data_IF_807579305929
#
_entry.id   IF_807579305929
#
_cell.length_a   1.000
_cell.length_b   1.000
_cell.length_c   1.000
_cell.angle_alpha   90.00
_cell.angle_beta   90.00
_cell.angle_gamma   90.00
#
_symmetry.space_group_name_H-M   'P 1'
#
loop_
_entity.id
_entity.type
_entity.pdbx_description
1 polymer ?
#
# COMPACT_ATOMS: atom_id res chain seq x y z
N UNK A 1 -33.11 18.72 -15.60
CA UNK A 1 -32.22 18.36 -16.04
C UNK A 1 -30.81 17.96 -15.23
N UNK A 2 -30.75 16.93 -14.01
CA UNK A 2 -29.88 17.46 -13.40
C UNK A 2 -28.56 17.49 -14.43
N UNK A 3 -27.78 18.63 -13.77
CA UNK A 3 -26.72 18.61 -14.59
C UNK A 3 -25.74 18.19 -14.08
N UNK A 4 -24.54 17.27 -15.17
CA UNK A 4 -23.95 16.10 -14.60
C UNK A 4 -22.94 16.60 -14.50
N UNK A 5 -22.47 17.13 -13.09
CA UNK A 5 -21.11 17.28 -12.47
C UNK A 5 -19.93 16.67 -13.59
N UNK A 6 -19.01 17.50 -14.07
CA UNK A 6 -17.91 16.64 -14.79
C UNK A 6 -16.83 16.23 -13.57
N UNK A 7 -16.47 15.36 -13.42
CA UNK A 7 -14.82 15.08 -12.28
C UNK A 7 -13.99 15.17 -13.40
N UNK A 8 -12.51 15.18 -12.26
CA UNK A 8 -11.67 15.07 -12.64
C UNK A 8 -10.53 14.65 -12.09
N UNK A 9 -9.90 13.18 -12.04
CA UNK A 9 -8.63 12.58 -10.88
C UNK A 9 -7.29 12.64 -11.46
N UNK A 10 -6.60 13.25 -10.04
CA UNK A 10 -5.64 13.85 -10.01
C UNK A 10 -5.10 13.50 -9.14
N UNK A 11 -4.12 12.08 -9.77
CA UNK A 11 -3.18 11.72 -8.52
C UNK A 11 -2.03 12.54 -8.71
N UNK A 12 -1.21 12.62 -7.30
CA UNK A 12 -0.10 12.99 -6.82
C UNK A 12 0.59 12.48 -5.93
N UNK A 13 2.08 12.83 -5.78
CA UNK A 13 3.39 12.38 -4.95
C UNK A 13 3.92 13.76 -3.97
N UNK A 14 4.00 13.88 -2.89
CA UNK A 14 4.77 14.67 -2.32
C UNK A 14 6.24 14.42 -1.86
N UNK A 15 7.30 14.77 -2.44
CA UNK A 15 8.84 14.39 -2.29
C UNK A 15 9.15 15.44 -1.02
N UNK A 16 10.80 14.59 -0.29
CA UNK A 16 11.00 15.13 1.17
C UNK A 16 11.16 16.81 0.42
N UNK A 17 11.27 17.46 1.54
CA UNK A 17 11.00 19.41 1.34
C UNK A 17 9.82 19.86 0.65
N UNK A 18 8.49 19.17 0.46
CA UNK A 18 7.23 19.81 -0.16
C UNK A 18 7.57 19.70 -1.49
N UNK A 19 8.00 19.16 -2.40
CA UNK A 19 7.49 19.12 -3.65
C UNK A 19 6.73 18.36 -4.22
N UNK A 20 5.86 19.07 -4.90
CA UNK A 20 4.38 18.18 -5.35
C UNK A 20 5.12 17.69 -6.73
N UNK A 21 4.78 16.60 -7.17
CA UNK A 21 4.70 15.80 -8.39
C UNK A 21 3.29 15.69 -8.62
N UNK A 22 2.83 15.87 -9.79
CA UNK A 22 1.78 15.74 -10.14
C UNK A 22 1.79 14.84 -11.64
N UNK A 23 0.94 13.45 -11.26
CA UNK A 23 1.29 12.31 -12.35
C UNK A 23 0.16 12.40 -13.16
N UNK A 24 -0.97 13.39 -13.39
CA UNK A 24 -1.74 13.63 -14.71
C UNK A 24 -3.11 14.22 -14.19
N UNK A 25 -4.00 14.53 -14.99
CA UNK A 25 -5.02 14.96 -14.81
C UNK A 25 -5.86 14.05 -15.59
N UNK A 26 -7.37 13.11 -15.09
CA UNK A 26 -7.72 12.38 -15.60
C UNK A 26 -8.97 11.96 -15.62
N UNK A 27 -10.32 11.84 -16.57
CA UNK A 27 -11.50 11.73 -16.45
C UNK A 27 -12.36 10.31 -15.75
N UNK A 28 -11.18 9.23 -15.41
CA UNK A 28 -11.77 8.14 -14.91
C UNK A 28 -10.70 7.70 -13.62
N UNK A 29 -11.68 7.51 -12.05
CA UNK A 29 -10.50 7.44 -10.93
C UNK A 29 -9.94 5.84 -11.66
N UNK A 30 -10.55 4.70 -12.05
CA UNK A 30 -8.97 3.95 -12.20
C UNK A 30 -8.15 4.13 -13.18
N UNK A 31 -8.18 5.08 -13.84
CA UNK A 31 -6.62 5.78 -14.46
C UNK A 31 -6.01 5.99 -13.66
N UNK A 32 -6.58 7.38 -12.78
CA UNK A 32 -5.73 7.89 -11.73
C UNK A 32 -4.89 6.71 -11.31
N UNK A 33 -5.66 5.80 -10.24
CA UNK A 33 -5.10 4.95 -9.80
C UNK A 33 -4.64 4.25 -9.98
N UNK A 34 -4.40 3.64 -11.61
CA UNK A 34 -3.42 2.80 -12.10
C UNK A 34 -2.04 3.47 -12.26
N UNK A 35 -2.18 5.01 -12.83
CA UNK A 35 -1.20 5.93 -13.01
C UNK A 35 -0.46 5.66 -11.54
N UNK A 36 -0.95 6.01 -10.52
CA UNK A 36 -0.58 6.14 -9.18
C UNK A 36 0.06 5.07 -9.18
N UNK A 37 -0.33 3.71 -9.05
CA UNK A 37 0.39 2.33 -8.38
C UNK A 37 1.47 2.12 -9.03
N UNK A 38 1.13 2.52 -10.65
CA UNK A 38 2.67 1.94 -11.31
C UNK A 38 3.48 3.01 -11.39
N UNK A 39 3.35 4.57 -10.72
CA UNK A 39 4.18 5.35 -10.10
C UNK A 39 4.96 5.00 -9.27
N UNK A 40 4.04 4.61 -8.02
CA UNK A 40 4.57 3.76 -6.40
C UNK A 40 5.63 2.50 -6.70
N UNK A 41 5.39 1.92 -7.46
CA UNK A 41 6.75 0.75 -7.84
C UNK A 41 8.12 1.20 -7.79
N UNK A 42 8.26 2.59 -8.57
CA UNK A 42 9.48 2.87 -8.03
C UNK A 42 9.61 3.55 -7.14
N UNK A 43 9.01 3.98 -6.50
CA UNK A 43 9.22 5.01 -5.15
C UNK A 43 10.69 4.41 -4.41
N UNK A 44 11.29 3.48 -4.26
CA UNK A 44 12.30 3.31 -3.67
C UNK A 44 13.26 4.33 -4.42
N UNK A 45 13.33 4.25 -5.49
CA UNK A 45 14.26 5.37 -6.48
C UNK A 45 14.12 7.44 -5.51
N UNK A 46 13.41 7.34 -5.17
CA UNK A 46 13.02 8.48 -4.69
C UNK A 46 12.57 8.94 -3.31
N UNK A 47 12.79 10.24 -2.54
CA UNK A 47 12.39 10.98 -1.73
C UNK A 47 11.18 10.97 -1.44
N UNK A 48 10.25 9.91 -1.57
CA UNK A 48 8.31 10.21 -1.23
C UNK A 48 8.08 10.20 0.42
N UNK A 49 7.02 11.38 0.73
CA UNK A 49 6.64 11.22 1.71
C UNK A 49 5.91 11.09 1.75
N UNK A 50 4.45 11.53 0.79
CA UNK A 50 3.14 11.33 0.83
C UNK A 50 2.61 10.83 -0.60
N UNK A 51 1.57 10.41 -0.78
CA UNK A 51 0.97 10.24 -2.21
C UNK A 51 -0.86 10.46 -1.93
N UNK A 52 -1.22 11.08 -2.98
CA UNK A 52 -2.75 11.29 -2.75
C UNK A 52 -3.79 10.90 -4.35
N UNK A 53 -4.98 10.81 -4.31
CA UNK A 53 -6.10 10.98 -5.15
C UNK A 53 -6.96 11.74 -4.58
N UNK A 54 -6.84 12.78 -5.74
CA UNK A 54 -8.30 13.91 -5.25
C UNK A 54 -8.92 14.26 -6.55
N UNK A 55 -10.28 14.38 -6.53
CA UNK A 55 -11.11 14.41 -7.55
C UNK A 55 -11.60 16.21 -7.18
N UNK A 56 -11.80 16.48 -8.54
CA UNK A 56 -12.03 17.93 -9.19
C UNK A 56 -13.34 18.17 -9.72
N UNK A 57 -14.46 18.66 -8.90
CA UNK A 57 -15.28 19.39 -9.82
C UNK A 57 -15.45 20.26 -10.90
N UNK A 58 -15.64 19.93 -11.92
CA UNK A 58 -15.39 20.61 -13.17
C UNK A 58 -16.54 21.99 -12.35
N UNK A 59 -15.92 23.26 -13.00
CA UNK A 59 -17.22 24.83 -12.83
C UNK A 59 -17.32 24.84 -11.35
N UNK A 60 -16.80 24.14 -10.51
CA UNK A 60 -17.09 24.70 -9.01
C UNK A 60 -16.13 25.70 -8.47
N UNK A 61 -16.32 26.34 -7.96
CA UNK A 61 -15.30 27.42 -7.11
C UNK A 61 -15.28 26.90 -5.51
N UNK A 62 -13.49 27.10 -4.95
CA UNK A 62 -13.71 26.99 -3.83
C UNK A 62 -13.55 25.19 -3.31
N UNK A 63 -13.49 24.97 -1.99
CA UNK A 63 -13.20 23.64 -1.38
C UNK A 63 -14.30 22.85 -1.37
N UNK A 64 -15.48 23.47 -2.16
CA UNK A 64 -16.72 22.58 -2.37
C UNK A 64 -16.65 21.70 -3.76
N UNK A 65 -15.32 22.10 -4.49
CA UNK A 65 -14.87 21.66 -5.86
C UNK A 65 -13.82 20.51 -5.62
N UNK A 66 -13.53 20.64 -3.77
CA UNK A 66 -11.92 19.21 -4.04
C UNK A 66 -12.67 18.22 -3.21
N UNK A 67 -12.67 16.93 -3.75
CA UNK A 67 -12.69 15.93 -2.55
C UNK A 67 -11.15 14.67 -2.69
N UNK A 68 -10.64 14.66 -1.38
CA UNK A 68 -9.30 13.74 -1.37
C UNK A 68 -10.07 12.55 -1.15
N UNK A 69 -9.66 11.46 -2.01
CA UNK A 69 -10.21 10.21 -2.49
C UNK A 69 -9.43 8.72 -0.99
N UNK A 70 -7.78 9.66 -1.44
CA UNK A 70 -6.91 8.62 -0.53
C UNK A 70 -5.82 9.74 -0.67
N UNK A 71 -5.26 9.37 1.33
CA UNK A 71 -4.21 9.85 1.05
C UNK A 71 -3.26 8.65 1.60
N UNK A 72 -1.98 8.52 0.97
CA UNK A 72 -1.16 7.39 0.86
C UNK A 72 0.01 8.09 1.91
N UNK A 73 0.71 7.74 2.71
CA UNK A 73 2.11 8.09 3.54
C UNK A 73 3.14 6.59 3.44
N UNK A 74 4.24 7.64 2.74
CA UNK A 74 5.58 6.16 2.64
C UNK A 74 6.43 6.07 3.78
N UNK A 75 6.37 4.57 4.23
CA UNK A 75 6.44 4.31 5.97
C UNK A 75 7.77 2.99 5.19
N UNK A 76 8.27 2.82 6.49
CA UNK A 76 9.00 1.49 6.05
C UNK A 76 8.20 0.31 6.19
N UNK A 77 8.19 -0.51 5.07
CA UNK A 77 7.17 -1.80 5.39
C UNK A 77 8.05 -2.78 6.14
N UNK A 78 7.13 -3.54 7.07
CA UNK A 78 7.78 -4.41 8.34
C UNK A 78 8.32 -6.03 7.82
N UNK A 79 7.88 -6.38 6.45
CA UNK A 79 8.83 -7.57 5.77
C UNK A 79 9.84 -7.42 5.22
N UNK A 80 9.80 -6.43 3.71
CA UNK A 80 11.37 -5.89 3.48
C UNK A 80 11.57 -4.93 3.66
N UNK A 81 11.33 -3.95 4.45
CA UNK A 81 12.32 -2.94 5.17
C UNK A 81 12.37 -1.87 4.05
N UNK A 82 11.79 -1.82 2.78
CA UNK A 82 11.93 -0.24 1.84
C UNK A 82 10.88 0.23 2.52
N UNK A 83 11.94 1.55 2.24
CA UNK A 83 10.66 2.32 2.35
C UNK A 83 9.47 2.44 1.06
N UNK A 84 8.06 2.40 1.59
CA UNK A 84 7.09 1.92 0.55
C UNK A 84 5.75 2.73 0.79
N UNK A 85 4.78 3.19 0.42
CA UNK A 85 3.84 3.56 0.40
C UNK A 85 2.56 2.52 1.30
N UNK A 86 2.44 3.25 2.09
CA UNK A 86 2.02 1.64 3.58
C UNK A 86 0.26 2.09 4.42
N UNK A 87 0.21 3.36 4.35
CA UNK A 87 -1.66 3.57 4.51
C UNK A 87 -1.83 4.49 4.33
N UNK A 88 -3.31 4.09 4.01
CA UNK A 88 -3.86 4.76 3.89
C UNK A 88 -4.76 4.88 4.94
N UNK A 89 -4.87 6.24 6.04
CA UNK A 89 -5.18 6.84 7.09
C UNK A 89 -7.22 6.85 7.23
N UNK A 90 -7.47 6.76 5.76
CA UNK A 90 -9.14 6.86 6.32
C UNK A 90 -9.80 5.61 5.70
N UNK A 91 -9.10 4.04 4.94
CA UNK A 91 -9.31 3.15 4.51
C UNK A 91 -8.96 2.19 5.59
N UNK A 92 -8.71 2.46 6.57
CA UNK A 92 -7.34 1.60 7.70
C UNK A 92 -7.29 0.53 6.56
N UNK A 93 -6.19 0.26 5.57
CA UNK A 93 -5.52 -0.22 4.36
C UNK A 93 -4.15 -0.21 4.11
N UNK A 94 -3.00 -0.94 4.13
CA UNK A 94 -2.11 -0.78 4.11
C UNK A 94 -1.36 -1.82 2.77
N UNK A 95 -0.77 -1.40 1.92
CA UNK A 95 0.02 -2.46 0.89
C UNK A 95 1.64 -1.99 0.45
N UNK A 96 2.03 -2.79 0.31
CA UNK A 96 3.75 -2.45 -0.01
C UNK A 96 3.74 -2.71 -1.79
N UNK A 97 3.72 -1.31 -2.17
CA UNK A 97 3.92 -1.64 -3.42
C UNK A 97 5.42 -1.89 -3.79
N UNK A 98 6.23 -1.78 -3.10
CA UNK A 98 7.25 -2.91 -3.64
C UNK A 98 7.30 -4.03 -4.60
N UNK A 99 8.02 -4.35 -6.20
CA UNK A 99 8.02 -5.28 -6.89
C UNK A 99 7.67 -6.84 -6.57
N UNK A 100 8.32 -6.85 -5.34
CA UNK A 100 8.72 -8.58 -4.68
C UNK A 100 8.23 -8.64 -3.64
N UNK A 101 7.42 -7.53 -2.99
CA UNK A 101 6.96 -7.97 -1.55
C UNK A 101 5.36 -7.83 -1.38
N UNK A 102 4.87 -6.97 -2.02
CA UNK A 102 3.04 -6.87 -1.89
C UNK A 102 2.20 -7.40 -0.47
N UNK A 103 3.45 -6.99 0.75
CA UNK A 103 2.53 -7.36 2.16
C UNK A 103 1.40 -6.15 2.18
N UNK A 104 0.43 -6.99 3.01
CA UNK A 104 -0.78 -6.25 2.99
C UNK A 104 -1.37 -6.12 4.37
N UNK A 105 -2.22 -5.29 4.44
CA UNK A 105 -3.27 -4.83 5.75
C UNK A 105 -4.32 -4.64 5.32
N UNK A 106 -5.82 -5.07 5.78
CA UNK A 106 -7.21 -4.38 5.11
C UNK A 106 -7.90 -4.57 6.25
N UNK A 107 -9.05 -4.22 6.90
CA UNK A 107 -10.43 -4.78 7.35
C UNK A 107 -10.67 -5.55 6.53
N UNK A 108 -11.37 -6.92 7.24
CA UNK A 108 -12.08 -8.33 7.02
C UNK A 108 -13.13 -7.57 6.18
N UNK A 109 -13.24 -7.95 4.95
CA UNK A 109 -14.96 -7.61 3.99
C UNK A 109 -15.79 -8.71 4.31
N UNK A 110 -15.47 -9.64 5.54
CA UNK A 110 -16.45 -10.56 6.09
C UNK A 110 -16.90 -10.15 7.58
N UNK A 111 -15.70 -9.93 8.23
CA UNK A 111 -16.01 -9.55 9.78
C UNK A 111 -15.51 -7.87 10.05
N UNK A 112 -16.69 -6.99 10.06
CA UNK A 112 -15.99 -5.99 10.88
C UNK A 112 -15.55 -5.92 12.16
N UNK A 113 -14.05 -4.97 12.20
CA UNK A 113 -13.31 -4.83 13.44
C UNK A 113 -12.48 -5.94 12.88
N UNK A 114 -12.25 -6.89 12.11
CA UNK A 114 -11.17 -7.68 12.34
C UNK A 114 -10.37 -7.01 11.40
N UNK A 115 -8.93 -7.69 11.29
CA UNK A 115 -7.81 -6.86 10.55
C UNK A 115 -7.15 -8.22 9.53
N UNK A 116 -7.61 -8.03 8.47
CA UNK A 116 -6.70 -9.50 7.61
C UNK A 116 -5.28 -8.86 7.19
N UNK A 117 -4.38 -9.57 7.28
CA UNK A 117 -2.99 -9.23 6.94
C UNK A 117 -2.49 -10.44 6.16
N UNK A 118 -1.35 -10.36 5.27
CA UNK A 118 -0.91 -10.97 4.36
C UNK A 118 0.37 -10.57 4.01
N UNK A 119 0.91 -12.16 3.30
CA UNK A 119 2.08 -11.72 2.34
C UNK A 119 2.06 -12.72 1.14
N UNK A 120 2.07 -12.68 -0.13
CA UNK A 120 1.66 -13.53 -0.76
C UNK A 120 3.11 -14.50 -1.17
N UNK A 121 4.13 -13.48 -0.92
CA UNK A 121 5.55 -14.09 -1.53
C UNK A 121 5.49 -15.38 -0.54
N UNK A 122 5.06 -16.01 0.62
CA UNK A 122 5.71 -16.58 1.59
C UNK A 122 4.02 -17.35 2.19
N UNK A 123 3.29 -16.84 1.31
CA UNK A 123 1.85 -17.82 1.61
C UNK A 123 0.99 -17.05 2.62
N UNK A 124 1.42 -15.93 3.24
CA UNK A 124 1.37 -15.66 4.52
C UNK A 124 -0.41 -15.81 5.20
N UNK A 125 -1.02 -15.59 5.64
CA UNK A 125 -2.17 -14.60 5.96
C UNK A 125 -2.93 -14.95 7.32
N UNK A 126 -3.07 -13.98 8.13
CA UNK A 126 -3.47 -14.20 9.27
C UNK A 126 -4.81 -12.94 9.41
N UNK A 127 -5.50 -13.28 10.24
CA UNK A 127 -6.34 -12.55 10.87
C UNK A 127 -6.13 -11.81 12.26
N UNK A 128 -6.39 -10.60 12.66
CA UNK A 128 -5.98 -10.40 13.82
C UNK A 128 -7.01 -9.06 14.37
N UNK A 129 -6.91 -8.87 15.53
CA UNK A 129 -8.11 -7.71 16.10
C UNK A 129 -7.88 -6.54 16.07
N UNK A 130 -6.61 -5.77 15.92
CA UNK A 130 -6.27 -4.62 15.38
C UNK A 130 -4.97 -4.64 14.46
N UNK A 131 -5.10 -2.83 13.64
CA UNK A 131 -3.84 -2.57 12.80
C UNK A 131 -2.23 -3.17 13.62
N UNK A 132 -2.44 -2.50 14.89
CA UNK A 132 -0.73 -2.66 15.58
C UNK A 132 -0.56 -4.25 15.90
N UNK A 133 -1.32 -4.79 15.84
CA UNK A 133 -1.27 -6.60 15.75
C UNK A 133 -1.31 -7.39 14.12
N UNK A 134 -1.50 -6.37 13.50
CA UNK A 134 -1.14 -7.01 11.94
C UNK A 134 -0.09 -6.74 11.62
N UNK A 135 0.35 -5.66 11.81
CA UNK A 135 1.59 -5.03 12.18
C UNK A 135 2.66 -5.71 12.46
N UNK A 136 2.73 -6.28 13.96
CA UNK A 136 3.46 -7.05 14.85
C UNK A 136 3.69 -8.08 14.00
N UNK A 137 2.52 -8.56 13.77
CA UNK A 137 2.89 -10.40 12.90
C UNK A 137 3.47 -9.80 11.78
N UNK A 138 3.72 -9.00 10.93
CA UNK A 138 4.01 -8.74 9.82
C UNK A 138 5.66 -8.79 9.95
N UNK A 139 6.11 -7.75 11.30
CA UNK A 139 7.01 -7.54 11.62
C UNK A 139 8.09 -8.98 12.35
N UNK A 140 7.79 -9.66 13.02
CA UNK A 140 7.77 -11.05 13.16
C UNK A 140 8.40 -11.97 12.13
N UNK A 141 7.81 -12.43 10.84
CA UNK A 141 7.75 -12.21 9.62
C UNK A 141 9.04 -11.92 8.94
N UNK A 142 8.97 -10.96 8.83
CA UNK A 142 10.17 -10.05 8.17
C UNK A 142 11.31 -10.09 8.87
N UNK A 143 11.49 -9.94 9.79
CA UNK A 143 12.21 -10.41 10.59
C UNK A 143 12.89 -11.92 10.78
N UNK A 144 12.23 -12.91 11.14
CA UNK A 144 12.46 -14.46 11.02
C UNK A 144 13.44 -14.27 9.20
N UNK A 145 12.99 -13.78 8.12
CA UNK A 145 12.81 -13.79 6.81
C UNK A 145 14.91 -13.45 6.63
N UNK A 146 14.62 -12.28 7.02
CA UNK A 146 16.04 -11.04 7.69
C UNK A 146 16.99 -12.45 8.78
N UNK A 147 16.97 -12.95 9.41
CA UNK A 147 17.27 -13.82 10.68
C UNK A 147 17.58 -15.42 9.56
N UNK A 148 17.19 -15.64 8.80
CA UNK A 148 17.60 -16.43 8.20
C UNK A 148 18.41 -15.90 6.76
N UNK A 149 18.81 -15.22 6.21
CA UNK A 149 19.46 -14.48 5.12
C UNK A 149 18.81 -14.44 4.58
N UNK A 150 17.71 -14.23 4.04
CA UNK A 150 16.91 -14.33 2.76
C UNK A 150 16.46 -12.85 2.62
N UNK A 151 17.74 -12.41 2.00
CA UNK A 151 17.54 -10.80 1.55
C UNK A 151 16.86 -11.01 -0.02
N UNK A 152 15.85 -10.25 -0.05
CA UNK A 152 15.03 -10.27 -1.29
C UNK A 152 16.01 -10.69 -2.54
N UNK A 153 14.88 -11.07 -3.75
CA UNK A 153 14.64 -11.51 -5.18
C UNK A 153 16.06 -12.36 -5.47
N UNK A 154 15.34 -13.83 -5.32
CA UNK A 154 15.94 -15.32 -5.83
C UNK A 154 15.45 -16.07 -5.27
N UNK A 155 15.26 -16.85 -4.05
CA UNK A 155 14.88 -18.04 -3.09
C UNK A 155 13.58 -18.01 -2.72
N UNK A 156 12.38 -17.42 -3.49
CA UNK A 156 10.74 -17.39 -3.25
C UNK A 156 10.57 -19.42 -2.62
N UNK A 157 11.49 -20.26 -3.57
CA UNK A 157 11.36 -21.70 -3.75
C UNK A 157 12.30 -22.38 -2.44
N UNK A 158 13.44 -21.87 -1.82
CA UNK A 158 14.13 -22.17 -0.97
C UNK A 158 13.83 -21.81 -0.07
N UNK A 159 12.80 -20.52 0.02
CA UNK A 159 11.96 -20.14 1.43
C UNK A 159 10.54 -21.07 1.64
N UNK A 160 10.04 -21.83 0.74
CA UNK A 160 9.05 -22.49 0.31
C UNK A 160 9.70 -23.80 0.85
N UNK A 161 10.66 -24.47 0.88
CA UNK A 161 11.35 -25.80 1.44
C UNK A 161 12.04 -25.36 2.70
N UNK A 162 12.15 -24.60 3.14
CA UNK A 162 12.67 -24.48 4.83
C UNK A 162 11.15 -24.38 5.51
N UNK A 163 10.59 -23.71 5.08
CA UNK A 163 9.10 -23.51 5.94
C UNK A 163 8.62 -25.03 6.63
N UNK A 164 8.43 -25.63 5.13
CA UNK A 164 7.73 -26.88 5.10
C UNK A 164 8.34 -27.53 5.96
N UNK A 165 10.09 -27.94 6.02
CA UNK A 165 10.55 -29.00 6.80
C UNK A 165 10.44 -28.12 8.16
N UNK A 166 10.16 -27.05 8.74
CA UNK A 166 9.73 -27.15 10.24
C UNK A 166 8.25 -27.35 10.45
N UNK A 167 7.54 -27.14 9.62
CA UNK A 167 6.40 -28.17 9.89
C UNK A 167 6.11 -29.59 10.25
N UNK A 168 6.95 -30.17 9.24
CA UNK A 168 7.39 -31.53 9.47
C UNK A 168 7.95 -32.22 10.59
N UNK A 169 8.35 -30.93 11.65
CA UNK A 169 9.05 -31.13 12.49
C UNK A 169 8.38 -31.34 14.16
N UNK A 170 6.90 -30.93 13.77
CA UNK A 170 6.19 -30.78 15.02
C UNK A 170 4.96 -31.78 15.14
#
# INVERSE_FOLDING_TARGET
>A
MAEQIQRVFVPSAIEEGGNALSLGCFSSEETAWGVLRSFLKKSDQMLLESASVVVWDIDVIGEHGLTVLATLECKTCPVCSRKTFWVDLENFSALCYGEACAAWVEESTHEPGVIDCGWPAMRFLKQTKSIEEALTELFAIGDQVKAAGITGTGDVEASKAMLNEFEDST
#
